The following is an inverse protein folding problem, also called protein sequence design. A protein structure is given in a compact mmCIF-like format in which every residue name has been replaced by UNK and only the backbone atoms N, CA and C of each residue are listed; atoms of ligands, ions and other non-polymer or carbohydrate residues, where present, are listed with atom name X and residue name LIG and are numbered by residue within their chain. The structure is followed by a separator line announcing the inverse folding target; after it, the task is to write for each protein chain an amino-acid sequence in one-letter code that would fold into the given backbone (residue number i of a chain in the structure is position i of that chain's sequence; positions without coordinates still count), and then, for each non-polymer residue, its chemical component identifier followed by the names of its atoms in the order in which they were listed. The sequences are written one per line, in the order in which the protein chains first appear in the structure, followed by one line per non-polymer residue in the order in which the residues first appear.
data_IF_022467983849
#
_entry.id   IF_022467983849
#
_cell.length_a   1.000
_cell.length_b   1.000
_cell.length_c   1.000
_cell.angle_alpha   90.00
_cell.angle_beta   90.00
_cell.angle_gamma   90.00
#
_symmetry.space_group_name_H-M   'P 1'
#
loop_
_entity.id
_entity.type
_entity.pdbx_description
1 polymer ?
#
# COMPACT_ATOMS: atom_id res chain seq x y z
N UNK A 1 -21.87 -5.27 5.20
CA UNK A 1 -22.38 -6.37 4.81
C UNK A 1 -21.05 -6.75 3.82
N UNK A 2 -20.65 -6.04 2.82
CA UNK A 2 -19.38 -6.46 1.98
C UNK A 2 -18.61 -6.45 2.70
N UNK A 3 -17.75 -6.25 4.23
CA UNK A 3 -16.49 -6.10 4.69
C UNK A 3 -16.07 -7.80 5.50
N UNK A 4 -17.58 -8.33 5.61
CA UNK A 4 -17.80 -9.88 6.24
C UNK A 4 -17.90 -11.10 4.78
N UNK A 5 -17.83 -10.59 3.61
CA UNK A 5 -17.79 -11.06 2.59
C UNK A 5 -16.32 -11.45 1.67
N UNK A 6 -16.00 -10.18 1.83
CA UNK A 6 -14.32 -9.57 1.64
C UNK A 6 -13.34 -10.75 2.24
N UNK A 7 -13.70 -10.50 3.86
CA UNK A 7 -12.96 -11.25 4.76
C UNK A 7 -13.11 -12.84 4.51
N UNK A 8 -14.38 -13.32 4.40
CA UNK A 8 -14.83 -15.15 3.93
C UNK A 8 -13.52 -15.20 2.66
N UNK A 9 -13.62 -14.54 1.29
CA UNK A 9 -12.97 -14.66 0.82
C UNK A 9 -11.62 -14.67 0.69
N UNK A 10 -10.88 -13.73 1.58
CA UNK A 10 -9.52 -13.73 1.36
C UNK A 10 -9.09 -14.89 2.68
N UNK A 11 -9.92 -15.55 3.29
CA UNK A 11 -9.51 -16.68 4.59
C UNK A 11 -9.73 -17.86 3.41
N UNK A 12 -10.20 -18.01 2.46
CA UNK A 12 -10.81 -19.27 1.54
C UNK A 12 -9.40 -19.30 0.34
N UNK A 13 -9.18 -17.77 0.01
CA UNK A 13 -7.93 -17.42 -0.95
C UNK A 13 -6.72 -17.96 -0.21
N UNK A 14 -6.38 -17.83 1.09
CA UNK A 14 -5.31 -17.96 2.40
C UNK A 14 -3.82 -16.93 2.28
N UNK A 15 -4.97 -15.33 1.94
CA UNK A 15 -4.12 -14.41 1.88
C UNK A 15 -3.79 -14.09 3.16
N UNK A 16 -1.81 -13.57 3.06
CA UNK A 16 -1.58 -13.06 3.90
C UNK A 16 -1.40 -11.72 4.34
N UNK A 17 -1.96 -11.02 3.98
CA UNK A 17 -1.68 -9.57 4.38
C UNK A 17 -3.23 -8.66 2.90
N UNK A 18 -3.08 -7.60 3.44
CA UNK A 18 -4.32 -6.43 2.27
C UNK A 18 -3.14 -5.21 2.48
N UNK A 19 -3.37 -5.41 1.01
CA UNK A 19 -2.88 -3.77 0.45
C UNK A 19 -4.07 -3.01 -0.04
N UNK A 20 -3.99 -1.80 0.18
CA UNK A 20 -4.99 -0.90 -0.16
C UNK A 20 -4.09 0.30 -1.07
N UNK A 21 -4.58 0.94 -2.11
CA UNK A 21 -4.47 2.13 -2.62
C UNK A 21 -5.13 3.19 -2.15
N UNK A 22 -3.81 4.25 -1.58
CA UNK A 22 -5.07 5.91 -1.09
C UNK A 22 -4.13 6.98 -2.26
N UNK A 23 -5.34 7.51 -2.54
CA UNK A 23 -5.14 8.37 -3.88
C UNK A 23 -5.40 9.56 -2.79
N UNK A 24 -4.07 9.65 -2.27
CA UNK A 24 -3.61 11.77 -1.69
C UNK A 24 -2.51 11.97 -1.90
N UNK A 25 -2.07 13.05 -2.63
CA UNK A 25 -0.94 13.44 -2.65
C UNK A 25 -0.06 13.53 -1.54
N UNK A 26 0.59 13.48 -1.44
CA UNK A 26 1.89 13.13 -0.28
C UNK A 26 3.43 12.75 -0.41
N UNK A 27 4.34 13.76 0.77
CA UNK A 27 5.60 13.12 0.09
C UNK A 27 6.22 11.77 0.97
N UNK A 28 6.99 11.56 1.24
CA UNK A 28 6.89 9.90 1.60
C UNK A 28 6.86 9.93 2.68
N UNK A 29 7.21 10.90 4.00
CA UNK A 29 7.01 10.58 5.49
C UNK A 29 5.44 10.80 6.03
N UNK A 30 4.97 11.60 5.26
CA UNK A 30 3.34 11.54 5.41
C UNK A 30 2.88 10.53 4.91
N UNK A 31 2.84 9.88 3.62
CA UNK A 31 2.21 8.64 3.09
C UNK A 31 2.73 7.49 3.94
N UNK A 32 3.50 7.52 4.69
CA UNK A 32 3.69 6.84 6.10
C UNK A 32 3.04 6.68 7.17
N UNK A 33 2.99 8.16 7.30
CA UNK A 33 2.33 8.43 8.83
C UNK A 33 0.84 8.39 8.32
N UNK A 34 0.13 8.63 7.24
CA UNK A 34 -1.32 7.65 6.42
C UNK A 34 -1.80 6.42 6.93
N UNK A 35 -0.29 5.57 6.38
CA UNK A 35 -0.43 3.89 6.49
C UNK A 35 -0.54 4.01 8.06
N UNK A 36 0.22 4.30 8.66
CA UNK A 36 0.30 3.96 10.12
C UNK A 36 -1.16 4.25 11.13
N UNK A 37 -1.87 6.02 10.15
CA UNK A 37 -2.70 6.03 11.32
C UNK A 37 -4.01 4.84 11.34
N UNK A 38 -3.97 4.06 9.96
CA UNK A 38 -5.28 3.06 9.46
C UNK A 38 -4.43 1.86 10.42
N UNK A 39 -2.93 1.41 10.96
CA UNK A 39 -2.57 0.59 11.82
C UNK A 39 -2.14 -0.63 10.17
N UNK A 40 -1.69 0.41 9.55
CA UNK A 40 -0.80 -0.18 8.24
C UNK A 40 0.55 0.45 8.60
N UNK A 41 1.00 -0.47 7.52
CA UNK A 41 2.56 0.43 6.89
C UNK A 41 2.21 0.76 5.80
N UNK A 42 3.63 1.20 4.57
CA UNK A 42 3.60 1.52 3.59
C UNK A 42 4.36 0.05 2.92
N UNK A 43 3.29 -0.21 1.64
CA UNK A 43 3.75 -1.73 1.33
C UNK A 43 4.96 -2.01 1.05
N UNK A 44 5.48 -3.07 1.39
CA UNK A 44 6.39 -4.28 0.79
C UNK A 44 6.16 -5.19 0.25
N UNK A 45 6.67 -6.06 -0.66
CA UNK A 45 6.78 -6.57 -1.92
C UNK A 45 8.28 -7.72 -1.77
N UNK A 46 7.13 -8.91 -1.52
CA UNK A 46 8.06 -9.90 -1.75
C UNK A 46 7.88 -10.85 -2.92
N UNK A 47 7.17 -10.56 -3.75
CA UNK A 47 7.04 -11.28 -5.12
C UNK A 47 6.81 -10.99 -5.96
N UNK A 48 6.63 -11.68 -7.43
CA UNK A 48 5.93 -11.13 -8.81
C UNK A 48 4.63 -10.79 -8.68
N UNK A 49 4.11 -12.07 -8.21
CA UNK A 49 2.61 -11.85 -7.80
C UNK A 49 2.28 -11.42 -7.31
N UNK A 50 2.60 -10.76 -6.02
CA UNK A 50 2.42 -9.53 -5.25
C UNK A 50 2.76 -8.45 -5.73
N UNK A 51 3.84 -8.24 -6.36
CA UNK A 51 3.74 -6.87 -7.09
C UNK A 51 2.67 -6.83 -8.08
N UNK A 52 2.49 -7.60 -9.20
CA UNK A 52 1.76 -7.50 -10.29
C UNK A 52 0.26 -6.89 -9.58
N UNK A 53 -0.39 -7.84 -8.31
CA UNK A 53 -1.41 -7.69 -7.71
C UNK A 53 -1.64 -6.58 -6.98
N UNK A 54 -0.51 -5.63 -6.59
CA UNK A 54 -1.02 -4.41 -5.97
C UNK A 54 -0.26 -3.16 -7.13
N UNK A 55 0.24 -3.42 -7.95
CA UNK A 55 0.29 -2.67 -9.39
C UNK A 55 -1.25 -2.42 -10.24
N UNK A 56 -2.05 -3.71 -10.20
CA UNK A 56 -3.32 -4.25 -10.88
C UNK A 56 -4.91 -2.91 -9.41
N UNK A 57 -4.16 -3.13 -8.38
CA UNK A 57 -4.61 -2.73 -7.29
C UNK A 57 -4.59 -1.11 -7.80
N UNK A 58 -3.63 -0.41 -8.69
CA UNK A 58 -3.78 1.05 -8.44
C UNK A 58 -4.28 1.47 -10.01
N UNK A 59 -3.71 0.63 -11.41
CA UNK A 59 -4.79 0.74 -12.53
C UNK A 59 -5.64 0.43 -13.01
N UNK A 60 -6.58 -0.39 -11.91
CA UNK A 60 -8.28 -1.04 -11.99
C UNK A 60 -8.61 -0.34 -10.84
N UNK A 61 -8.56 0.72 -10.46
CA UNK A 61 -9.59 1.65 -9.36
C UNK A 61 -10.03 2.32 -9.58
N UNK A 62 -11.65 1.69 -9.49
CA UNK A 62 -12.70 2.71 -9.76
C UNK A 62 -12.76 3.71 -9.14
N UNK A 63 -12.11 4.88 -9.50
CA UNK A 63 -12.50 5.97 -9.42
C UNK A 63 -13.64 6.52 -8.22
N UNK A 64 -14.85 6.31 -8.39
CA UNK A 64 -16.35 6.76 -7.59
C UNK A 64 -16.31 5.65 -6.35
N UNK A 65 -15.09 5.02 -6.00
CA UNK A 65 -15.06 4.14 -5.01
C UNK A 65 -14.34 4.77 -3.53
N UNK A 66 -14.54 4.77 -2.29
CA UNK A 66 -13.32 5.12 -1.29
C UNK A 66 -12.86 3.58 -1.24
N UNK A 67 -11.69 3.44 -1.31
CA UNK A 67 -10.59 2.28 -1.05
C UNK A 67 -10.67 0.78 -2.01
N UNK A 68 -9.49 0.88 -3.30
CA UNK A 68 -9.16 -0.31 -4.08
C UNK A 68 -8.41 -1.30 -3.52
N UNK A 69 -8.98 -2.71 -3.64
CA UNK A 69 -8.20 -3.57 -3.55
C UNK A 69 -7.55 -4.38 -2.73
N UNK A 70 -8.27 -5.29 -1.99
CA UNK A 70 -7.47 -6.32 -1.13
C UNK A 70 -6.35 -7.31 -1.88
N UNK A 71 -5.08 -7.93 -2.33
CA UNK A 71 -4.63 -8.56 -2.55
C UNK A 71 -4.29 -9.74 -2.14
N UNK A 72 -5.00 -10.99 -2.68
CA UNK A 72 -4.61 -12.48 -2.30
C UNK A 72 -3.60 -13.04 -3.57
N UNK A 73 -2.35 -13.72 -2.81
CA UNK A 73 -1.54 -14.10 -3.90
C UNK A 73 -1.39 -15.85 -4.22
N UNK A 74 -2.66 -16.07 -4.05
CA UNK A 74 -2.55 -17.72 -4.31
C UNK A 74 -4.22 -18.35 -5.22
N UNK A 75 -3.72 -19.40 -6.73
CA UNK A 75 -4.87 -19.60 -7.34
C UNK A 75 -5.38 -18.66 -7.94
N UNK A 76 -6.08 -18.22 -8.86
CA UNK A 76 -6.79 -17.51 -9.92
C UNK A 76 -7.29 -15.74 -9.53
N UNK A 77 -6.62 -15.02 -10.35
CA UNK A 77 -6.66 -13.52 -9.78
C UNK A 77 -7.82 -12.68 -9.90
N UNK A 78 -8.49 -12.66 -8.50
CA UNK A 78 -9.10 -12.02 -8.20
C UNK A 78 -9.16 -10.71 -7.04
N UNK A 79 -9.24 -9.39 -7.90
CA UNK A 79 -9.19 -7.94 -7.52
C UNK A 79 -10.60 -8.37 -6.71
N UNK A 80 -10.37 -7.75 -5.52
CA UNK A 80 -11.74 -8.09 -4.32
C UNK A 80 -11.77 -6.42 -4.01
N UNK A 81 -13.03 -5.90 -4.36
CA UNK A 81 -13.55 -4.23 -3.78
C UNK A 81 -13.97 -4.76 -2.60
N UNK A 82 -13.63 -4.29 -1.53
CA UNK A 82 -14.13 -3.75 -0.54
C UNK A 82 -15.32 -2.34 -0.02
N UNK A 83 -16.23 -2.33 -0.15
CA UNK A 83 -16.83 -1.18 0.49
C UNK A 83 -16.81 -1.35 2.27
N UNK A 84 -16.61 0.09 2.18
CA UNK A 84 -16.43 0.58 3.71
C UNK A 84 -17.24 1.57 3.77
N UNK A 85 -19.07 1.39 4.15
CA UNK A 85 -20.08 1.92 4.35
C UNK A 85 -19.65 2.37 5.86
N UNK A 86 -18.76 3.65 5.68
CA UNK A 86 -18.44 4.08 7.31
C UNK A 86 -20.20 5.24 6.95
N UNK A 87 -21.23 5.04 8.04
CA UNK A 87 -21.84 6.01 8.57
C UNK A 87 -21.73 7.35 8.76
N UNK A 88 -21.92 8.30 7.71
CA UNK A 88 -22.20 10.53 8.13
C UNK A 88 -21.39 10.64 9.02
N UNK A 89 -20.64 11.39 8.71
CA UNK A 89 -20.59 12.54 9.87
C UNK A 89 -20.95 13.55 8.37
N UNK A 90 -21.55 14.39 9.81
CA UNK A 90 -22.58 15.54 9.15
C UNK A 90 -22.16 16.72 8.97
N UNK A 91 -22.56 17.44 7.78
CA UNK A 91 -23.56 18.63 6.96
C UNK A 91 -22.46 19.93 7.82
N UNK A 92 -21.86 20.71 7.85
CA UNK A 92 -21.95 22.33 7.68
C UNK A 92 -21.21 22.47 6.71
N UNK A 93 -21.61 23.86 5.54
CA UNK A 93 -21.01 24.53 4.76
C UNK A 93 -21.18 23.76 3.25
N UNK A 94 -22.21 23.96 2.21
CA UNK A 94 -22.61 23.67 1.16
C UNK A 94 -22.33 24.47 0.07
N UNK A 95 -21.57 25.69 0.11
CA UNK A 95 -20.69 26.72 -0.67
C UNK A 95 -19.39 26.82 -1.42
N UNK A 96 -18.83 25.75 -1.25
CA UNK A 96 -17.54 25.60 -1.92
C UNK A 96 -17.67 24.57 -2.68
N UNK A 97 -17.54 24.17 -4.12
CA UNK A 97 -17.05 23.70 -5.28
C UNK A 97 -17.09 22.12 -5.00
N UNK A 98 -18.49 22.00 -5.65
CA UNK A 98 -18.75 20.58 -6.87
C UNK A 98 -18.77 21.26 -7.49
N UNK A 99 -17.61 21.37 -8.57
CA UNK A 99 -17.76 21.62 -9.80
C UNK A 99 -16.14 20.58 -10.29
N UNK A 100 -16.25 19.56 -10.05
CA UNK A 100 -15.76 18.34 -11.01
C UNK A 100 -16.24 17.14 -11.42
N UNK A 101 -17.56 17.15 -11.45
CA UNK A 101 -17.74 15.45 -12.46
C UNK A 101 -16.06 15.58 -13.32
N UNK A 102 -15.16 14.47 -13.56
CA UNK A 102 -13.86 14.08 -14.01
C UNK A 102 -12.77 14.75 -14.22
N UNK A 103 -12.20 14.80 -12.82
CA UNK A 103 -10.55 15.00 -12.91
C UNK A 103 -10.13 13.42 -12.57
N UNK A 104 -9.95 12.24 -12.94
CA UNK A 104 -8.71 11.22 -12.34
C UNK A 104 -8.13 11.10 -13.44
N UNK A 105 -7.00 10.38 -13.49
CA UNK A 105 -6.18 10.41 -15.00
C UNK A 105 -6.20 8.84 -14.53
N UNK A 106 -7.12 8.85 -15.97
CA UNK A 106 -7.05 7.30 -17.29
C UNK A 106 -5.69 6.81 -17.00
N UNK A 107 -4.73 7.34 -16.27
CA UNK A 107 -3.43 6.88 -16.99
C UNK A 107 -2.86 5.61 -15.69
N UNK A 108 -2.05 4.54 -16.47
CA UNK A 108 -1.33 3.76 -16.34
C UNK A 108 0.01 4.12 -15.03
N UNK A 109 0.33 5.70 -15.88
CA UNK A 109 1.68 6.27 -15.82
C UNK A 109 1.85 6.84 -14.50
N UNK A 110 1.27 6.45 -13.41
CA UNK A 110 1.23 6.57 -11.65
C UNK A 110 2.82 6.52 -11.21
N UNK A 111 3.38 7.18 -10.87
CA UNK A 111 4.44 7.47 -9.60
C UNK A 111 3.46 7.35 -8.33
N UNK A 112 3.72 6.64 -7.51
CA UNK A 112 3.20 5.86 -5.86
C UNK A 112 4.00 5.34 -5.59
N UNK A 113 3.79 5.61 -3.85
CA UNK A 113 5.17 5.40 -2.86
C UNK A 113 4.79 4.10 -2.45
N UNK A 114 5.64 3.60 -2.35
CA UNK A 114 6.01 1.95 -1.22
C UNK A 114 7.09 2.22 -0.24
N UNK A 115 6.74 1.12 0.78
CA UNK A 115 7.49 1.06 1.73
C UNK A 115 8.91 1.04 2.09
N UNK A 116 9.87 0.85 0.43
CA UNK A 116 11.44 0.45 0.23
C UNK A 116 12.41 2.11 0.83
N UNK A 117 13.10 2.06 1.34
CA UNK A 117 13.85 2.92 1.31
C UNK A 117 15.41 2.29 1.21
N UNK A 118 16.28 3.17 0.97
CA UNK A 118 17.91 3.01 0.73
C UNK A 118 18.49 3.01 2.41
N UNK A 119 19.14 2.10 2.64
CA UNK A 119 19.82 2.14 3.83
C UNK A 119 21.00 3.51 4.00
N UNK A 120 20.75 4.03 5.33
CA UNK A 120 21.78 5.35 5.59
C UNK A 120 23.63 4.46 5.07
N UNK A 121 23.84 5.40 4.41
CA UNK A 121 25.11 4.91 3.75
C UNK A 121 25.42 3.81 3.38
N UNK A 122 24.82 3.26 2.44
CA UNK A 122 24.73 2.21 1.64
C UNK A 122 24.19 3.15 0.44
N UNK A 123 25.30 2.90 -1.06
CA UNK A 123 25.20 2.86 -1.95
C UNK A 123 24.11 1.72 -2.88
N UNK A 124 23.91 0.85 -2.69
CA UNK A 124 22.86 -0.05 -3.08
C UNK A 124 22.14 -1.08 -1.97
N UNK A 125 22.03 -1.06 -1.03
CA UNK A 125 21.26 -1.56 -0.17
C UNK A 125 20.21 -0.78 -0.04
N UNK A 126 18.75 -1.89 0.51
CA UNK A 126 17.60 -1.11 0.35
C UNK A 126 16.90 -2.00 1.99
N UNK A 127 16.17 -1.57 1.94
CA UNK A 127 14.96 -2.18 3.30
C UNK A 127 13.80 -1.60 3.14
N UNK A 128 12.79 -2.63 3.22
CA UNK A 128 11.30 -2.12 4.24
C UNK A 128 11.16 -1.85 5.61
N UNK A 129 10.63 -0.84 5.62
CA UNK A 129 10.05 -0.39 6.92
C UNK A 129 9.30 -0.76 7.79
N UNK A 130 8.72 -2.14 6.80
CA UNK A 130 7.85 -2.65 8.06
C UNK A 130 8.44 -4.02 8.86
N UNK A 131 10.27 -3.85 8.58
CA UNK A 131 10.91 -5.03 8.36
C UNK A 131 11.06 -6.24 8.16
N UNK A 132 10.59 -6.14 6.79
CA UNK A 132 10.03 -7.66 6.11
C UNK A 132 11.52 -7.72 5.63
N UNK A 133 11.80 -9.45 5.29
CA UNK A 133 13.09 -9.46 4.40
C UNK A 133 12.86 -8.57 2.95
N UNK A 134 14.10 -7.93 2.31
CA UNK A 134 14.38 -7.52 0.93
C UNK A 134 14.98 -8.19 0.52
N UNK A 135 14.36 -9.62 -0.09
CA UNK A 135 14.76 -10.56 -0.83
C UNK A 135 14.30 -11.03 -2.23
N UNK A 136 13.37 -9.76 -2.57
CA UNK A 136 12.26 -9.61 -3.82
C UNK A 136 12.69 -8.05 -4.47
N UNK A 137 13.12 -8.14 -5.88
CA UNK A 137 13.28 -6.97 -6.33
C UNK A 137 12.72 -7.13 -7.70
N UNK A 138 12.01 -5.50 -8.20
CA UNK A 138 11.75 -5.27 -9.38
C UNK A 138 11.57 -4.31 -9.94
N UNK A 139 13.44 -3.93 -9.96
CA UNK A 139 13.34 -2.50 -10.25
C UNK A 139 13.32 -2.34 -11.58
N UNK A 140 13.05 -1.08 -11.87
CA UNK A 140 12.70 -0.72 -13.48
C UNK A 140 14.33 -0.51 -14.51
N UNK A 141 14.23 -0.69 -15.52
CA UNK A 141 15.55 -0.39 -16.33
C UNK A 141 16.46 0.55 -16.00
N UNK A 142 17.81 0.40 -15.55
CA UNK A 142 18.44 1.29 -14.77
C UNK A 142 18.65 1.45 -13.56
N UNK A 143 17.94 1.42 -12.82
CA UNK A 143 17.39 1.25 -11.19
C UNK A 143 18.29 0.24 -10.81
N UNK A 144 17.96 0.43 -9.16
CA UNK A 144 18.70 1.65 -8.56
C UNK A 144 19.79 2.33 -9.17
N UNK A 145 19.76 3.93 -9.98
CA UNK A 145 20.73 4.38 -10.44
C UNK A 145 21.49 4.85 -8.93
N UNK A 146 22.42 4.98 -9.52
CA UNK A 146 23.80 5.67 -8.94
C UNK A 146 22.97 6.73 -8.21
N UNK A 147 23.54 7.15 -6.77
CA UNK A 147 22.71 7.54 -5.47
C UNK A 147 23.21 9.21 -6.23
N UNK A 148 22.48 10.48 -6.62
CA UNK A 148 22.23 11.22 -6.64
C UNK A 148 21.43 11.55 -5.36
N UNK A 149 21.88 13.38 -4.96
CA UNK A 149 21.30 13.60 -3.41
C UNK A 149 20.06 13.67 -3.51
N UNK A 150 19.58 12.82 -2.08
CA UNK A 150 18.35 12.85 -1.33
C UNK A 150 17.07 11.64 -1.90
N UNK A 151 17.87 10.50 -2.92
CA UNK A 151 17.14 9.81 -3.71
C UNK A 151 17.33 7.93 -3.25
N UNK A 152 16.26 8.39 -1.67
CA UNK A 152 16.46 6.95 -1.08
C UNK A 152 14.99 6.49 -0.28
N UNK A 153 13.94 7.25 -1.29
CA UNK A 153 12.36 6.52 -0.88
C UNK A 153 11.66 5.72 -2.43
N UNK A 154 11.61 4.55 -2.38
CA UNK A 154 11.13 4.02 -3.23
C UNK A 154 9.74 4.08 -3.77
N UNK A 155 9.24 4.25 -5.02
CA UNK A 155 7.79 4.22 -5.72
C UNK A 155 8.22 3.44 -6.78
N UNK A 156 6.42 3.14 -6.88
CA UNK A 156 6.53 2.45 -8.50
C UNK A 156 6.81 3.50 -10.04
N UNK A 157 8.12 3.40 -10.63
CA UNK A 157 8.04 3.64 -12.21
C UNK A 157 7.26 3.97 -12.94
N UNK A 158 6.22 4.24 -12.79
CA UNK A 158 5.13 4.43 -14.10
C UNK A 158 5.18 5.88 -14.59
N UNK A 159 6.91 5.65 -15.41
CA UNK A 159 6.37 6.95 -16.40
C UNK A 159 6.30 6.97 -17.94
N UNK A 160 5.49 7.72 -18.72
CA UNK A 160 5.16 7.46 -19.90
C UNK A 160 6.45 7.96 -20.84
N UNK A 161 6.82 6.31 -21.43
CA UNK A 161 8.34 6.78 -22.14
C UNK A 161 7.51 6.46 -23.70
N UNK A 162 7.85 8.18 -24.33
CA UNK A 162 8.09 7.72 -26.03
C UNK A 162 8.54 7.04 -26.78
N UNK A 163 8.44 5.89 -27.50
CA UNK A 163 9.64 5.29 -27.88
C UNK A 163 10.33 4.61 -27.50
N UNK A 164 10.17 4.08 -26.16
CA UNK A 164 10.60 2.96 -25.36
C UNK A 164 9.89 2.01 -24.94
N UNK A 165 10.40 0.66 -24.74
CA UNK A 165 9.63 -0.52 -24.26
C UNK A 165 8.92 -0.37 -23.06
N UNK A 166 7.55 -0.17 -22.76
CA UNK A 166 6.97 0.20 -21.87
C UNK A 166 7.02 -0.52 -20.59
N UNK A 167 7.26 -1.91 -21.14
CA UNK A 167 7.66 -3.46 -20.12
C UNK A 167 9.16 -3.08 -19.06
N UNK A 168 9.63 -2.14 -19.51
CA UNK A 168 10.51 -2.32 -18.83
C UNK A 168 10.61 -0.99 -17.64
N UNK A 169 9.63 -0.24 -17.34
CA UNK A 169 9.37 0.74 -16.95
C UNK A 169 8.08 0.47 -15.78
N UNK A 170 6.65 0.24 -16.69
CA UNK A 170 5.74 0.19 -16.13
C UNK A 170 5.63 -0.85 -15.27
N UNK A 171 5.41 -1.21 -14.28
CA UNK A 171 4.85 -2.19 -12.66
C UNK A 171 6.35 -2.17 -11.63
N UNK A 172 7.42 -1.72 -12.79
CA UNK A 172 8.77 -1.51 -11.81
C UNK A 172 9.05 -0.60 -10.96
N UNK A 173 9.94 -0.66 -9.96
CA UNK A 173 10.67 0.30 -8.99
C UNK A 173 11.27 1.12 -9.58
N UNK A 174 11.38 2.50 -8.92
CA UNK A 174 12.80 3.41 -8.90
C UNK A 174 12.74 3.94 -7.29
N UNK A 175 13.74 4.62 -7.39
CA UNK A 175 14.44 5.18 -6.29
C UNK A 175 14.59 6.85 -6.52
N UNK A 176 13.56 7.81 -5.77
CA UNK A 176 13.39 9.57 -5.42
C UNK A 176 13.33 9.58 -4.49
N UNK A 177 13.29 10.94 -4.59
CA UNK A 177 13.45 12.02 -3.40
C UNK A 177 12.12 11.67 -2.66
N UNK A 178 12.75 11.55 -1.23
CA UNK A 178 11.43 11.32 -0.64
C UNK A 178 11.00 12.88 0.06
N UNK A 179 11.13 13.86 -0.40
CA UNK A 179 10.70 15.41 -0.18
C UNK A 179 9.75 15.52 -1.58
N UNK A 180 9.74 14.64 -2.63
CA UNK A 180 9.09 14.19 -3.58
C UNK A 180 7.59 14.73 -3.61
N UNK A 181 6.73 15.32 -3.87
CA UNK A 181 5.23 15.40 -3.71
C UNK A 181 4.70 14.18 -4.83
N UNK A 182 3.92 13.44 -4.52
CA UNK A 182 3.41 12.29 -4.85
C UNK A 182 2.06 12.40 -5.29
N UNK A 183 1.62 13.00 -6.30
CA UNK A 183 -0.07 13.29 -6.75
C UNK A 183 -0.65 11.93 -6.55
N UNK A 184 -0.08 11.42 -7.58
CA UNK A 184 -0.95 9.83 -7.13
C UNK A 184 -1.03 9.15 -5.70
N UNK A 185 -0.28 9.47 -4.69
CA UNK A 185 -0.31 8.88 -3.67
C UNK A 185 0.59 7.56 -3.43
N UNK A 186 -0.46 6.89 -2.52
CA UNK A 186 0.86 5.81 -1.64
C UNK A 186 -0.15 4.66 -1.44
N UNK A 187 0.21 3.02 -1.47
CA UNK A 187 -0.34 1.55 -1.34
C UNK A 187 0.36 1.48 0.22
N UNK A 188 -0.50 1.47 0.91
CA UNK A 188 -0.52 1.09 2.88
C UNK A 188 -0.84 -1.02 2.17
N UNK A 189 0.39 -1.37 3.16
CA UNK A 189 0.01 -2.85 3.65
C UNK A 189 -0.19 -3.50 5.23
N UNK A 190 -0.94 -4.37 5.55
CA UNK A 190 -0.94 -4.85 6.83
C UNK A 190 -1.43 -6.28 6.53
N UNK A 191 -1.08 -6.86 7.81
CA UNK A 191 -1.14 -8.44 8.03
C UNK A 191 -2.85 -9.14 7.89
N UNK A 192 -3.24 -9.79 7.10
CA UNK A 192 -4.92 -10.32 7.21
C UNK A 192 -4.60 -11.39 8.28
N UNK A 193 -5.36 -10.99 9.50
CA UNK A 193 -5.88 -11.38 10.64
C UNK A 193 -6.90 -11.98 10.36
N UNK A 194 -7.49 -13.53 10.50
CA UNK A 194 -8.50 -13.73 10.31
C UNK A 194 -9.28 -13.56 12.03
N UNK A 195 -10.50 -13.27 11.86
CA UNK A 195 -11.63 -13.92 13.12
C UNK A 195 -10.66 -14.57 14.10
N UNK A 196 -10.55 -15.80 14.05
CA UNK A 196 -10.01 -16.85 14.55
C UNK A 196 -8.41 -16.15 15.50
N UNK A 197 -7.74 -15.61 14.42
CA UNK A 197 -6.43 -15.53 14.77
C UNK A 197 -6.27 -14.26 15.93
N UNK A 198 -7.31 -13.39 15.61
CA UNK A 198 -8.13 -12.32 16.61
C UNK A 198 -8.30 -12.73 17.46
N UNK A 199 -9.02 -13.55 17.47
CA UNK A 199 -9.94 -13.81 18.97
C UNK A 199 -8.77 -14.98 19.54
N UNK A 200 -7.63 -15.65 19.28
CA UNK A 200 -6.43 -15.68 19.86
C UNK A 200 -5.62 -14.77 20.36
N UNK A 201 -5.02 -14.00 19.90
CA UNK A 201 -4.85 -12.87 19.87
C UNK A 201 -5.20 -12.11 21.52
N UNK A 202 -6.64 -11.77 21.35
CA UNK A 202 -7.22 -11.11 22.37
C UNK A 202 -7.31 -12.07 24.14
N UNK A 203 -6.97 -12.91 23.55
CA UNK A 203 -7.01 -14.34 24.71
C UNK A 203 -5.93 -13.61 25.50
N UNK A 204 -4.53 -13.98 24.22
CA UNK A 204 -3.44 -13.80 24.89
C UNK A 204 -2.92 -12.80 25.54
N UNK A 205 -3.08 -11.07 24.89
CA UNK A 205 -3.41 -10.16 25.45
C UNK A 205 -3.83 -9.61 27.12
N UNK A 206 -5.31 -10.15 27.29
CA UNK A 206 -5.92 -10.63 27.85
C UNK A 206 -5.23 -11.29 29.62
N UNK A 207 -4.81 -12.86 29.38
CA UNK A 207 -3.85 -13.18 29.72
C UNK A 207 -2.75 -12.40 30.58
N UNK A 208 -1.75 -11.86 29.75
CA UNK A 208 -0.51 -11.15 30.12
C UNK A 208 -0.99 -10.00 30.73
N UNK A 209 -2.32 -9.39 30.48
CA UNK A 209 -2.84 -7.81 31.85
C UNK A 209 -2.97 -9.05 32.46
N UNK A 210 -3.79 -9.97 32.54
CA UNK A 210 -4.09 -10.11 34.46
C UNK A 210 -2.57 -10.32 35.01
N UNK A 211 -1.94 -10.79 34.65
CA UNK A 211 0.02 -11.47 34.36
C UNK A 211 0.37 -10.20 35.68
N UNK A 212 0.72 -9.28 34.88
CA UNK A 212 1.05 -7.95 35.00
C UNK A 212 0.33 -7.58 35.94
N UNK A 213 -1.10 -7.48 36.62
CA UNK A 213 -1.45 -7.07 37.14
C UNK A 213 -1.48 -7.75 38.76
N UNK A 214 -1.38 -9.31 38.57
CA UNK A 214 -0.94 -10.14 39.58
C UNK A 214 0.51 -9.77 40.39
N UNK A 215 1.20 -9.60 39.27
CA UNK A 215 3.24 -9.44 39.52
C UNK A 215 3.33 -8.33 40.30
N UNK A 216 1.88 -7.12 40.60
CA UNK A 216 2.44 -5.66 40.81
C UNK A 216 1.59 -5.71 42.62
N UNK A 217 1.31 -6.75 42.84
CA UNK A 217 1.44 -6.77 44.34
C UNK A 217 2.14 -8.06 45.04
#
# INVERSE_FOLDING_TARGET
MASRIAEDQFRREGASFISSYVNSPSIWAEAKAGCRANGAELASIHSDRENECIYKSIADCPASKAKCALCSPQRGERVLFGVDESPKLEKTSWFYLVKNEDKRPQSKYHTIWLGGRRRKGMQSSFEWIDSTPFNYTNWAKDEPGKRTKDQDCMSFYNRRINGWDESSYLKHWNVISCHQMLWYGYVCKKPFVTPAKAKARRKILRRRRRRNRKGKH
#
